data_IF_376334589865
#
_entry.id   IF_376334589865
#
_cell.length_a   1.000
_cell.length_b   1.000
_cell.length_c   1.000
_cell.angle_alpha   90.00
_cell.angle_beta   90.00
_cell.angle_gamma   90.00
#
_symmetry.space_group_name_H-M   'P 1'
#
loop_
_entity.id
_entity.type
_entity.pdbx_description
1 polymer ?
#
# COMPACT_ATOMS: atom_id res chain seq x y z
N UNK A 1 7.31 4.35 -18.51
CA UNK A 1 6.10 3.73 -19.44
C UNK A 1 5.85 2.79 -18.66
N UNK A 2 6.20 2.35 -17.54
CA UNK A 2 5.24 1.37 -17.13
C UNK A 2 4.12 2.00 -16.24
N UNK A 3 4.18 3.44 -16.05
CA UNK A 3 2.52 4.11 -15.62
C UNK A 3 0.96 4.19 -16.90
N UNK A 4 1.99 3.70 -17.67
CA UNK A 4 0.85 3.55 -18.64
C UNK A 4 0.16 2.37 -19.01
N UNK A 5 1.16 1.89 -18.87
CA UNK A 5 1.10 -0.06 -18.48
C UNK A 5 -0.19 -0.16 -17.53
N UNK A 6 0.13 -0.02 -16.26
CA UNK A 6 -0.49 -0.25 -15.19
C UNK A 6 -1.92 0.61 -14.77
N UNK A 7 -1.75 1.88 -15.94
CA UNK A 7 -3.20 2.05 -16.37
C UNK A 7 -4.29 1.55 -17.16
N UNK A 8 -3.68 1.20 -17.97
CA UNK A 8 -4.16 0.20 -19.07
C UNK A 8 -4.90 -1.13 -18.45
N UNK A 9 -3.71 -1.60 -17.57
CA UNK A 9 -4.45 -3.29 -16.89
C UNK A 9 -5.42 -2.63 -15.91
N UNK A 10 -5.27 -1.47 -14.90
CA UNK A 10 -6.44 -1.34 -14.48
C UNK A 10 -7.79 -1.04 -15.09
N UNK A 11 -7.95 -0.10 -16.13
CA UNK A 11 -8.95 -0.22 -17.25
C UNK A 11 -9.49 -1.16 -17.66
N UNK A 12 -8.92 -2.33 -17.83
CA UNK A 12 -9.39 -3.81 -18.19
C UNK A 12 -9.67 -4.65 -16.63
N UNK A 13 -9.67 -4.17 -15.51
CA UNK A 13 -9.84 -5.13 -14.62
C UNK A 13 -11.17 -4.10 -14.04
N UNK A 14 -11.87 -2.98 -14.69
CA UNK A 14 -12.54 -2.07 -14.02
C UNK A 14 -14.13 -2.55 -13.51
N UNK A 15 -14.31 -3.58 -14.60
CA UNK A 15 -15.86 -4.61 -14.45
C UNK A 15 -16.01 -5.10 -13.29
N UNK A 16 -14.92 -5.77 -12.98
CA UNK A 16 -14.86 -6.76 -11.65
C UNK A 16 -14.77 -6.27 -10.18
N UNK A 17 -14.31 -5.19 -10.01
CA UNK A 17 -15.10 -4.69 -8.50
C UNK A 17 -14.50 -3.61 -8.29
N UNK A 18 -15.21 -2.42 -7.80
CA UNK A 18 -15.60 -1.15 -7.21
C UNK A 18 -14.37 -0.84 -5.94
N UNK A 19 -14.24 -2.21 -5.08
CA UNK A 19 -13.48 -2.30 -3.70
C UNK A 19 -12.32 -2.31 -3.53
N UNK A 20 -11.18 -2.60 -4.71
CA UNK A 20 -10.01 -3.41 -5.26
C UNK A 20 -9.09 -2.71 -4.69
N UNK A 21 -7.99 -3.09 -4.12
CA UNK A 21 -6.47 -2.25 -3.59
C UNK A 21 -5.54 -2.48 -4.85
N UNK A 22 -5.01 -1.71 -5.24
CA UNK A 22 -3.81 -1.88 -6.27
C UNK A 22 -2.93 -1.72 -5.36
N UNK A 23 -1.43 -2.46 -5.27
CA UNK A 23 -0.17 -2.69 -4.65
C UNK A 23 0.63 -2.32 -6.12
N UNK A 24 1.80 -1.33 -5.71
CA UNK A 24 2.77 -1.29 -6.76
C UNK A 24 4.26 -1.44 -5.83
N UNK A 25 4.99 -1.91 -6.37
CA UNK A 25 6.25 -2.41 -5.47
C UNK A 25 7.14 -1.80 -6.45
N UNK A 26 8.34 -1.13 -5.93
CA UNK A 26 9.22 -0.68 -6.01
C UNK A 26 10.37 -1.18 -5.46
N UNK A 27 11.83 -0.89 -5.77
CA UNK A 27 12.81 -1.09 -4.94
C UNK A 27 13.37 0.23 -4.45
N UNK A 28 13.89 0.68 -2.92
CA UNK A 28 14.51 1.96 -2.88
C UNK A 28 16.19 1.31 -2.49
N UNK A 29 17.13 2.52 -2.51
CA UNK A 29 18.45 2.36 -2.12
C UNK A 29 18.62 1.76 -0.49
N UNK A 30 19.49 1.73 -0.48
CA UNK A 30 19.72 0.64 0.96
C UNK A 30 20.11 2.38 1.94
N UNK A 31 20.38 3.12 1.25
CA UNK A 31 20.60 4.17 2.35
C UNK A 31 19.44 5.53 2.70
N UNK A 32 18.09 4.82 1.63
CA UNK A 32 16.88 5.24 1.49
C UNK A 32 15.81 4.74 2.80
N UNK A 33 15.36 5.63 3.70
CA UNK A 33 14.55 5.39 4.83
C UNK A 33 15.11 4.38 5.49
N UNK A 34 16.22 4.69 6.37
CA UNK A 34 16.96 3.63 7.24
C UNK A 34 16.46 3.09 8.14
N UNK A 35 14.71 3.74 8.40
CA UNK A 35 14.14 2.73 9.90
C UNK A 35 12.86 1.65 9.13
N UNK A 36 13.11 0.95 7.69
CA UNK A 36 12.12 0.97 7.17
C UNK A 36 12.93 -0.36 6.46
N UNK A 37 12.76 -1.51 6.60
CA UNK A 37 13.40 -2.35 4.94
C UNK A 37 12.03 -3.03 4.32
N UNK A 38 10.75 -1.73 4.56
CA UNK A 38 9.90 -1.59 3.65
C UNK A 38 9.18 -0.34 3.98
N UNK A 39 8.68 0.69 3.39
CA UNK A 39 7.73 1.27 3.66
C UNK A 39 6.43 1.68 2.71
N UNK A 40 5.30 1.50 3.03
CA UNK A 40 4.08 1.01 2.40
C UNK A 40 3.40 2.57 2.67
N UNK A 41 2.94 2.78 1.72
CA UNK A 41 2.14 4.36 2.05
C UNK A 41 1.16 4.37 0.91
N UNK A 42 0.28 5.04 1.25
CA UNK A 42 -1.10 5.27 0.24
C UNK A 42 -0.86 6.17 -0.33
N UNK A 43 0.58 6.69 -0.35
CA UNK A 43 0.12 7.85 -1.45
C UNK A 43 0.21 9.31 -0.72
N UNK A 44 0.53 9.50 0.99
CA UNK A 44 -0.44 10.30 1.64
C UNK A 44 0.39 10.80 3.05
N UNK A 45 0.28 12.59 3.10
CA UNK A 45 1.45 12.19 4.56
C UNK A 45 1.19 11.82 5.66
N UNK A 46 2.03 11.97 6.52
CA UNK A 46 2.18 10.61 7.85
C UNK A 46 0.46 11.01 8.96
N UNK A 47 0.25 11.96 8.94
CA UNK A 47 -1.10 13.06 9.43
C UNK A 47 -2.13 12.79 9.23
N UNK A 48 -2.21 11.62 7.51
CA UNK A 48 -3.44 11.49 7.00
C UNK A 48 -4.69 10.52 7.98
N UNK A 49 -5.49 10.72 8.22
CA UNK A 49 -6.59 9.78 9.13
C UNK A 49 -6.28 8.49 8.45
N UNK A 50 -5.94 7.59 6.93
CA UNK A 50 -5.98 6.50 7.06
C UNK A 50 -4.92 5.64 7.99
N UNK A 51 -4.18 6.43 8.34
CA UNK A 51 -2.57 6.25 8.73
C UNK A 51 -3.29 5.82 10.53
N UNK A 52 -4.00 6.89 11.07
CA UNK A 52 -4.94 6.41 12.38
C UNK A 52 -5.55 5.59 12.56
N UNK A 53 -6.10 4.94 11.05
CA UNK A 53 -6.88 3.85 11.65
C UNK A 53 -6.50 2.46 11.49
N UNK A 54 -6.31 1.71 12.77
CA UNK A 54 -5.52 0.62 12.45
C UNK A 54 -6.16 -0.38 11.54
N UNK A 55 -7.55 -0.39 11.42
CA UNK A 55 -8.36 -0.98 10.20
C UNK A 55 -7.51 -1.00 8.65
N UNK A 56 -6.81 -0.10 8.37
CA UNK A 56 -6.50 0.22 7.13
C UNK A 56 -5.41 -0.44 6.58
N UNK A 57 -5.76 -0.49 5.19
CA UNK A 57 -5.19 -1.31 4.13
C UNK A 57 -3.65 -1.08 4.90
N UNK A 58 -2.48 0.05 4.46
CA UNK A 58 -1.54 0.10 4.58
C UNK A 58 -1.51 -0.48 6.03
N UNK A 59 -1.93 -0.26 7.29
CA UNK A 59 -1.41 -0.77 8.67
C UNK A 59 -1.67 -2.07 9.06
N UNK A 60 -2.70 -2.52 8.07
CA UNK A 60 -3.05 -4.09 7.99
C UNK A 60 -1.45 -4.81 7.55
N UNK A 61 -1.36 -4.25 6.21
CA UNK A 61 -0.23 -4.82 5.62
C UNK A 61 1.10 -5.07 6.38
N UNK A 62 1.19 -3.38 6.81
CA UNK A 62 2.80 -3.48 8.12
C UNK A 62 2.57 -4.06 9.71
N UNK A 63 0.97 -4.44 9.99
CA UNK A 63 1.24 -5.28 10.88
C UNK A 63 1.13 -6.51 10.59
N UNK A 64 0.66 -7.37 9.53
CA UNK A 64 0.51 -8.33 9.42
C UNK A 64 2.63 -9.21 8.45
N UNK A 65 3.21 -7.91 7.94
CA UNK A 65 4.77 -8.51 8.30
C UNK A 65 5.35 -8.43 9.36
N UNK A 66 5.09 -7.56 10.32
CA UNK A 66 5.70 -7.57 11.54
C UNK A 66 4.89 -9.10 12.55
N UNK A 67 3.89 -9.62 12.47
CA UNK A 67 3.54 -10.62 12.22
C UNK A 67 4.00 -12.02 11.99
N UNK A 68 4.02 -12.25 10.72
CA UNK A 68 4.98 -12.73 10.08
C UNK A 68 6.91 -13.35 10.11
N UNK A 69 7.26 -11.95 10.39
CA UNK A 69 8.45 -11.54 10.74
C UNK A 69 8.89 -10.90 11.63
N UNK A 70 10.29 -11.15 12.52
CA UNK A 70 10.74 -10.87 13.23
C UNK A 70 12.07 -9.71 12.61
N UNK A 71 12.47 -10.24 11.33
CA UNK A 71 13.58 -10.10 11.01
C UNK A 71 13.31 -8.55 9.82
N UNK A 72 11.97 -8.64 9.16
CA UNK A 72 11.72 -7.38 8.25
C UNK A 72 10.37 -6.38 8.93
N UNK A 73 11.09 -5.17 9.15
CA UNK A 73 10.58 -3.86 9.71
C UNK A 73 9.43 -3.09 8.26
N UNK A 74 8.41 -3.49 8.46
CA UNK A 74 7.04 -2.63 7.19
C UNK A 74 6.98 -1.78 8.07
N UNK A 75 7.18 -0.42 7.85
CA UNK A 75 6.04 0.71 8.54
C UNK A 75 5.84 1.94 7.32
N UNK A 76 4.52 2.39 7.75
CA UNK A 76 3.98 3.38 7.11
C UNK A 76 4.59 4.78 7.35
N UNK A 77 3.94 6.16 6.90
CA UNK A 77 4.57 7.70 6.59
C UNK A 77 4.10 7.82 8.17
N UNK A 78 3.14 7.32 8.86
CA UNK A 78 2.96 7.62 9.94
C UNK A 78 4.11 7.28 11.30
N UNK A 79 4.63 5.84 10.95
CA UNK A 79 5.79 5.43 12.17
C UNK A 79 7.41 5.33 11.43
N UNK A 80 7.94 5.85 10.62
CA UNK A 80 9.11 6.31 9.80
C UNK A 80 8.78 7.27 9.02
N UNK A 81 9.02 8.44 10.01
CA UNK A 81 8.46 9.77 9.90
C UNK A 81 9.57 10.55 9.47
N UNK A 82 11.00 10.06 9.02
CA UNK A 82 11.82 10.34 8.51
C UNK A 82 12.53 10.16 6.56
N UNK A 83 11.62 8.93 6.34
CA UNK A 83 11.66 8.42 5.35
C UNK A 83 10.28 9.25 4.46
N UNK A 84 10.90 9.80 3.18
CA UNK A 84 10.54 10.73 1.90
C UNK A 84 9.80 10.07 1.19
N UNK A 85 10.05 9.02 0.81
CA UNK A 85 8.92 7.84 0.20
C UNK A 85 7.66 7.37 -0.37
N UNK A 86 6.68 8.75 0.49
CA UNK A 86 5.59 8.43 0.61
C UNK A 86 4.27 8.87 -0.84
N UNK A 87 5.18 8.33 -2.00
CA UNK A 87 4.49 8.30 -3.11
C UNK A 87 3.37 9.50 -3.63
N UNK A 88 3.48 10.41 -3.09
CA UNK A 88 2.31 11.68 -3.23
C UNK A 88 2.49 12.43 -4.96
N UNK A 89 3.65 11.69 -5.30
CA UNK A 89 3.94 12.21 -7.07
C UNK A 89 3.16 10.95 -7.97
N UNK A 90 3.33 9.84 -7.52
CA UNK A 90 2.75 8.56 -7.86
C UNK A 90 1.93 8.90 -9.03
N UNK A 91 2.39 8.80 -10.63
CA UNK A 91 1.45 9.13 -11.56
C UNK A 91 0.11 7.60 -11.86
N UNK A 92 0.67 6.79 -11.43
CA UNK A 92 -0.42 5.32 -11.58
C UNK A 92 -1.34 5.45 -10.04
N UNK A 93 -0.80 5.88 -9.22
CA UNK A 93 -1.40 6.79 -7.45
C UNK A 93 -2.43 7.71 -7.70
N UNK A 94 -2.13 8.83 -9.03
CA UNK A 94 -3.10 9.63 -9.03
C UNK A 94 -4.48 9.44 -9.83
N UNK A 95 -3.68 8.62 -10.84
CA UNK A 95 -4.83 7.80 -11.70
C UNK A 95 -5.94 6.95 -11.06
N UNK A 96 -5.49 6.32 -9.93
CA UNK A 96 -6.35 5.63 -8.93
C UNK A 96 -6.95 6.91 -8.40
N UNK A 97 -6.67 7.85 -7.89
CA UNK A 97 -7.18 8.43 -6.91
C UNK A 97 -8.32 9.80 -7.63
N UNK A 98 -8.08 8.98 -9.07
CA UNK A 98 -9.33 10.13 -9.86
C UNK A 98 -8.82 11.22 -10.77
N UNK A 99 -7.84 11.71 -10.82
CA UNK A 99 -6.74 12.66 -11.71
C UNK A 99 -6.85 12.37 -13.36
N UNK A 100 -7.34 12.82 -14.27
CA UNK A 100 -7.97 12.51 -15.34
C UNK A 100 -6.11 12.26 -15.71
N UNK A 101 -6.47 11.79 -16.84
CA UNK A 101 -5.16 10.67 -17.39
C UNK A 101 -4.11 11.81 -18.79
N UNK A 102 -4.76 13.28 -18.85
CA UNK A 102 -3.99 13.90 -19.62
C UNK A 102 -3.30 15.06 -18.56
N UNK A 103 -3.70 15.01 -17.46
CA UNK A 103 -3.23 15.75 -16.07
C UNK A 103 -2.08 15.17 -14.95
N UNK A 104 -2.08 13.69 -15.30
CA UNK A 104 -1.58 12.71 -14.56
C UNK A 104 -0.01 13.19 -14.31
N UNK A 105 0.57 14.03 -15.05
CA UNK A 105 1.91 14.27 -14.84
C UNK A 105 1.90 15.53 -13.81
N UNK A 106 1.24 16.47 -13.84
CA UNK A 106 0.87 18.10 -13.27
C UNK A 106 0.10 17.94 -12.02
N UNK A 107 -0.65 17.19 -12.06
CA UNK A 107 -2.02 17.48 -11.01
C UNK A 107 -2.05 16.40 -10.12
N UNK A 108 -1.51 16.73 -8.40
CA UNK A 108 -1.29 15.72 -7.54
C UNK A 108 -3.08 15.67 -7.15
N UNK A 109 -3.09 14.33 -6.96
CA UNK A 109 -4.58 14.28 -6.01
C UNK A 109 -4.86 14.74 -4.74
N UNK A 110 -6.51 14.86 -4.71
CA UNK A 110 -6.75 15.37 -3.40
C UNK A 110 -6.58 14.28 -2.44
N UNK A 111 -6.04 14.64 -1.42
CA UNK A 111 -5.82 14.05 0.09
C UNK A 111 -6.60 13.36 0.77
N UNK A 112 -8.15 14.08 0.17
CA UNK A 112 -9.36 13.16 0.75
C UNK A 112 -9.25 11.95 0.01
N UNK A 113 -9.06 12.01 -1.16
CA UNK A 113 -9.48 10.63 -2.30
C UNK A 113 -8.40 9.52 -1.87
N UNK A 114 -7.46 9.58 -0.81
CA UNK A 114 -6.23 8.65 -0.22
C UNK A 114 -7.05 7.75 0.57
N UNK A 115 -7.66 6.87 0.22
CA UNK A 115 -8.39 6.04 1.06
C UNK A 115 -7.67 4.10 1.10
N UNK A 116 -6.66 4.35 0.34
CA UNK A 116 -5.98 3.10 0.46
C UNK A 116 -6.15 1.95 -0.39
N UNK A 117 -7.19 2.80 -1.84
CA UNK A 117 -7.41 1.83 -3.41
C UNK A 117 -6.03 1.66 -3.81
N UNK A 118 -5.14 2.65 -3.56
CA UNK A 118 -3.85 2.45 -4.03
C UNK A 118 -2.88 2.21 -2.63
N UNK A 119 -1.64 1.60 -3.03
CA UNK A 119 -0.56 1.46 -1.84
C UNK A 119 0.76 1.51 -2.51
N UNK A 120 1.33 2.20 -2.35
CA UNK A 120 2.70 2.05 -2.66
C UNK A 120 3.78 1.43 -1.75
N UNK A 121 4.81 0.56 -2.40
CA UNK A 121 5.26 -0.65 -1.43
C UNK A 121 7.03 -0.30 -1.91
N UNK A 122 8.06 0.71 -1.19
CA UNK A 122 9.41 0.94 -1.67
C UNK A 122 9.79 -0.09 -0.53
N UNK A 123 11.38 -0.86 -1.22
CA UNK A 123 11.72 -1.79 -0.74
C UNK A 123 12.89 -2.28 -0.69
N UNK A 124 13.81 -2.43 0.36
CA UNK A 124 15.20 -2.56 0.31
C UNK A 124 15.50 -4.00 -0.32
N UNK A 125 16.74 -4.73 -0.65
CA UNK A 125 16.83 -5.87 -1.35
C UNK A 125 16.43 -7.13 -0.29
N UNK A 126 16.87 -6.85 0.37
CA UNK A 126 16.46 -7.70 2.13
C UNK A 126 15.13 -8.46 1.68
N UNK A 127 14.21 -7.28 1.81
CA UNK A 127 12.63 -7.14 1.94
C UNK A 127 12.30 -7.58 0.72
N UNK A 128 12.71 -7.52 -0.52
CA UNK A 128 12.10 -7.86 -1.95
C UNK A 128 12.23 -9.23 -2.04
N UNK A 129 14.04 -9.50 -1.70
CA UNK A 129 14.00 -11.00 -1.96
C UNK A 129 13.38 -12.03 -1.12
N UNK A 130 11.93 -12.08 -0.47
CA UNK A 130 11.55 -12.65 1.12
C UNK A 130 10.64 -12.52 0.56
N UNK A 131 10.68 -13.28 -0.62
CA UNK A 131 8.76 -13.52 -1.47
C UNK A 131 7.65 -13.74 -0.69
N UNK A 132 8.02 -15.19 0.25
CA UNK A 132 7.10 -16.20 0.90
C UNK A 132 6.91 -15.00 2.14
N UNK A 133 7.24 -13.88 3.28
CA UNK A 133 6.87 -13.47 4.10
C UNK A 133 5.68 -12.56 3.72
N UNK A 134 6.15 -11.82 2.29
CA UNK A 134 4.84 -10.93 1.30
C UNK A 134 3.73 -11.85 1.06
N UNK A 135 3.86 -13.01 0.54
CA UNK A 135 2.68 -14.16 0.42
C UNK A 135 1.48 -13.80 1.72
N UNK A 136 2.84 -14.66 2.24
CA UNK A 136 1.77 -14.52 4.14
C UNK A 136 1.22 -13.35 4.48
N UNK A 137 2.23 -12.14 4.25
CA UNK A 137 1.60 -10.70 5.15
C UNK A 137 0.58 -10.56 4.62
N UNK A 138 0.50 -10.62 2.81
CA UNK A 138 -0.91 -9.94 2.24
C UNK A 138 -1.98 -10.86 2.51
N UNK A 139 -1.83 -12.27 2.46
CA UNK A 139 -2.84 -13.19 2.62
C UNK A 139 -3.51 -12.86 4.22
N UNK A 140 -2.86 -12.15 5.39
CA UNK A 140 -3.27 -12.19 6.77
C UNK A 140 -4.26 -10.59 6.22
N UNK A 141 -3.43 -9.79 5.94
CA UNK A 141 -3.39 -8.19 5.87
C UNK A 141 -5.02 -8.08 4.44
N UNK A 142 -4.78 -9.32 3.80
CA UNK A 142 -6.49 -9.02 2.80
C UNK A 142 -7.33 -10.22 3.29
N UNK A 143 -7.09 -10.72 4.06
CA UNK A 143 -8.02 -12.59 4.40
C UNK A 143 -9.32 -10.97 4.81
N UNK A 144 -10.38 -11.70 4.57
CA UNK A 144 -11.66 -11.25 4.90
C UNK A 144 -11.88 -11.89 6.34
N UNK A 145 -11.93 -11.55 7.39
CA UNK A 145 -12.25 -11.74 8.78
C UNK A 145 -13.71 -11.99 8.61
N UNK A 146 -14.10 -13.91 7.52
CA UNK A 146 -15.19 -14.51 7.60
C UNK A 146 -15.26 -15.10 8.99
N UNK A 147 -14.86 -14.26 10.12
CA UNK A 147 -15.78 -14.69 11.78
C UNK A 147 -17.08 -14.85 11.56
N UNK A 148 -18.21 -15.76 11.22
CA UNK A 148 -19.14 -16.15 11.34
C UNK A 148 -19.04 -17.55 12.04
N UNK A 149 -18.08 -17.36 13.53
CA UNK A 149 -18.32 -18.32 14.51
C UNK A 149 -19.85 -18.30 14.86
N UNK A 150 -20.89 -18.87 14.76
CA UNK A 150 -21.61 -18.72 15.06
C UNK A 150 -21.67 -20.87 15.28
N UNK A 151 -21.20 -20.77 16.36
CA UNK A 151 -21.22 -22.30 17.18
C UNK A 151 -22.27 -22.04 17.97
N UNK A 152 -23.51 -22.76 17.64
CA UNK A 152 -24.59 -23.27 18.21
C UNK A 152 -24.65 -22.83 20.11
N UNK A 153 -25.33 -22.51 20.42
CA UNK A 153 -26.58 -22.76 22.10
C UNK A 153 -27.92 -22.62 22.04
N UNK A 154 -28.53 -23.60 21.59
CA UNK A 154 -29.89 -23.58 22.18
C UNK A 154 -30.71 -24.88 20.95
#
# INVERSE_FOLDING_TARGET
>A
MFNYWNIFLRDLTRNKDKNSTFIQWHGMKEESCPGSDAFVSAGANPTATLYLNQSSIPNRITRAVRTVSKLLKANTPREDKKCRLVAETNVFGRYIYGVPFQKLCKTPSSIANRDGTFIHIEQHANSRDNLDIWIKALQIAFKTIKIRIHDELA
#
